data_IF_335556723719
#
_entry.id   IF_335556723719
#
_cell.length_a   1.000
_cell.length_b   1.000
_cell.length_c   1.000
_cell.angle_alpha   90.00
_cell.angle_beta   90.00
_cell.angle_gamma   90.00
#
_symmetry.space_group_name_H-M   'P 1'
#
loop_
_entity.id
_entity.type
_entity.pdbx_description
1 polymer ?
#
# COMPACT_ATOMS: atom_id res chain seq x y z
N UNK A 1 29.36 -15.39 53.24
CA UNK A 1 28.76 -15.19 51.48
C UNK A 1 27.86 -15.67 50.68
N UNK A 2 26.82 -15.73 51.26
CA UNK A 2 25.54 -16.09 50.50
C UNK A 2 24.94 -14.25 50.06
N UNK A 3 24.95 -13.13 50.79
CA UNK A 3 24.41 -11.91 50.32
C UNK A 3 25.25 -11.65 49.59
N UNK A 4 26.39 -11.74 48.98
CA UNK A 4 27.26 -11.29 47.94
C UNK A 4 26.64 -11.47 46.71
N UNK A 5 26.53 -13.14 46.50
CA UNK A 5 26.11 -13.51 45.50
C UNK A 5 24.09 -13.48 44.88
N UNK A 6 23.32 -12.91 46.33
CA UNK A 6 22.64 -12.71 45.87
C UNK A 6 22.22 -11.29 45.15
N UNK A 7 22.91 -10.33 45.57
CA UNK A 7 22.99 -8.54 45.67
C UNK A 7 23.53 -8.94 43.76
N UNK A 8 24.95 -9.57 43.37
CA UNK A 8 24.93 -9.76 42.32
C UNK A 8 23.75 -10.35 41.57
N UNK A 9 23.44 -11.16 41.59
CA UNK A 9 22.23 -12.35 41.42
C UNK A 9 21.14 -11.21 40.68
N UNK A 10 20.91 -10.17 41.90
CA UNK A 10 19.66 -9.51 41.74
C UNK A 10 20.11 -8.33 40.72
N UNK A 11 21.19 -7.10 40.86
CA UNK A 11 21.55 -6.88 39.80
C UNK A 11 21.47 -7.13 37.98
N UNK A 12 22.11 -8.43 38.29
CA UNK A 12 22.16 -8.91 36.69
C UNK A 12 20.59 -9.42 35.91
N UNK A 13 20.18 -9.56 36.98
CA UNK A 13 18.59 -10.05 36.71
C UNK A 13 17.94 -8.67 36.10
N UNK A 14 18.19 -7.65 37.36
CA UNK A 14 17.52 -6.12 36.68
C UNK A 14 17.70 -5.67 35.37
N UNK A 15 19.39 -5.77 35.12
CA UNK A 15 19.98 -5.23 34.03
C UNK A 15 19.12 -6.16 32.84
N UNK A 16 19.15 -7.42 32.71
CA UNK A 16 18.39 -8.09 31.74
C UNK A 16 16.85 -7.95 31.82
N UNK A 17 16.49 -7.76 32.85
CA UNK A 17 14.82 -6.75 32.37
C UNK A 17 14.79 -6.24 32.00
N UNK A 18 15.68 -4.88 32.02
CA UNK A 18 15.37 -3.65 31.73
C UNK A 18 15.81 -3.57 30.14
N UNK A 19 16.97 -4.63 29.62
CA UNK A 19 17.09 -4.57 28.29
C UNK A 19 16.17 -5.56 27.59
N UNK A 20 15.46 -6.54 28.30
CA UNK A 20 14.70 -6.95 27.85
C UNK A 20 13.36 -6.16 27.34
N UNK A 21 12.69 -5.11 28.55
CA UNK A 21 11.65 -4.29 28.18
C UNK A 21 12.17 -3.55 27.57
N UNK A 22 13.30 -3.21 27.08
CA UNK A 22 13.54 -1.87 26.33
C UNK A 22 13.63 -2.55 24.82
N UNK A 23 13.82 -3.68 24.30
CA UNK A 23 13.75 -4.39 23.29
C UNK A 23 12.30 -5.01 22.67
N UNK A 24 11.54 -5.40 23.66
CA UNK A 24 10.36 -5.92 23.82
C UNK A 24 9.51 -4.50 23.26
N UNK A 25 9.62 -3.47 23.86
CA UNK A 25 8.83 -2.12 23.98
C UNK A 25 9.05 -1.77 22.00
N UNK A 26 10.05 -1.80 21.55
CA UNK A 26 10.62 -1.01 20.35
C UNK A 26 10.11 -2.21 19.32
N UNK A 27 10.13 -3.54 19.20
CA UNK A 27 9.30 -4.98 18.80
C UNK A 27 7.58 -4.44 18.29
N UNK A 28 7.14 -4.00 19.54
CA UNK A 28 5.88 -3.48 19.67
C UNK A 28 5.38 -2.14 19.26
N UNK A 29 6.66 -1.48 19.01
CA UNK A 29 6.52 -0.37 18.96
C UNK A 29 6.57 0.00 17.03
N UNK A 30 7.31 -1.05 17.06
CA UNK A 30 7.52 -1.16 15.50
C UNK A 30 6.54 -2.04 14.56
N UNK A 31 5.96 -3.01 15.57
CA UNK A 31 4.83 -3.54 15.02
C UNK A 31 3.78 -2.72 14.81
N UNK A 32 3.25 -1.64 15.87
CA UNK A 32 2.36 -0.84 15.52
C UNK A 32 2.13 0.05 14.64
N UNK A 33 3.51 0.58 14.45
CA UNK A 33 3.93 1.28 12.93
C UNK A 33 3.65 0.90 12.20
N UNK A 34 4.09 -0.43 11.61
CA UNK A 34 3.91 -0.93 10.12
C UNK A 34 2.19 -1.54 10.43
N UNK A 35 1.72 -1.70 11.29
CA UNK A 35 0.08 -1.47 11.09
C UNK A 35 -0.39 -0.42 10.69
N UNK A 36 -0.13 0.73 11.47
CA UNK A 36 -0.34 1.94 11.11
C UNK A 36 -0.32 2.37 9.73
N UNK A 37 0.54 1.98 8.47
CA UNK A 37 1.49 2.15 7.41
C UNK A 37 0.54 1.13 6.58
N UNK A 38 -0.18 -0.06 6.94
CA UNK A 38 -0.88 -1.06 6.57
C UNK A 38 -2.18 -0.33 6.50
N UNK A 39 -2.83 0.13 7.40
CA UNK A 39 -4.06 0.43 7.22
C UNK A 39 -4.21 2.05 6.64
N UNK A 40 -3.24 3.07 6.79
CA UNK A 40 -3.05 3.97 5.72
C UNK A 40 -2.73 3.81 4.50
N UNK A 41 -2.11 3.16 3.79
CA UNK A 41 -2.56 2.51 2.48
C UNK A 41 -3.20 2.28 1.87
N UNK A 42 -3.91 0.95 2.93
CA UNK A 42 -5.57 0.47 2.73
C UNK A 42 -6.18 1.71 1.79
N UNK A 43 -6.43 2.78 3.02
CA UNK A 43 -7.56 3.88 2.81
C UNK A 43 -6.82 4.49 1.52
N UNK A 44 -5.93 4.54 0.98
CA UNK A 44 -5.10 5.07 -0.23
C UNK A 44 -5.77 3.97 -1.49
N UNK A 45 -5.47 2.66 -1.32
CA UNK A 45 -5.88 1.91 -2.39
C UNK A 45 -7.25 1.81 -2.76
N UNK A 46 -7.90 2.02 -1.51
CA UNK A 46 -9.13 2.68 -1.72
C UNK A 46 -10.06 3.46 -2.64
N UNK A 47 -9.45 4.20 -1.80
CA UNK A 47 -9.74 5.77 -2.26
C UNK A 47 -9.22 5.64 -4.25
N UNK A 48 -8.00 5.37 -4.46
CA UNK A 48 -7.42 5.46 -5.62
C UNK A 48 -8.26 4.05 -6.51
N UNK A 49 -8.83 3.04 -6.30
CA UNK A 49 -9.21 1.92 -6.79
C UNK A 49 -10.65 2.45 -7.45
N UNK A 50 -11.68 2.77 -6.14
CA UNK A 50 -12.79 3.08 -5.85
C UNK A 50 -13.23 4.41 -6.95
N UNK A 51 -12.60 5.52 -7.16
CA UNK A 51 -12.33 6.32 -7.82
C UNK A 51 -12.43 5.91 -9.42
N UNK A 52 -10.80 5.27 -9.41
CA UNK A 52 -10.48 5.08 -10.83
C UNK A 52 -11.48 4.12 -11.23
N UNK A 53 -12.44 3.06 -11.14
CA UNK A 53 -13.34 2.30 -11.68
C UNK A 53 -14.63 3.02 -11.95
N UNK A 54 -14.72 4.07 -11.11
CA UNK A 54 -15.91 5.12 -11.59
C UNK A 54 -15.58 5.78 -13.03
N UNK A 55 -17.08 5.55 -13.40
CA UNK A 55 -17.75 5.60 -15.07
C UNK A 55 -17.26 6.94 -15.63
N UNK A 56 -16.66 7.78 -14.89
CA UNK A 56 -16.56 9.05 -15.08
C UNK A 56 -14.93 9.75 -15.03
N UNK A 57 -13.97 8.59 -14.14
CA UNK A 57 -12.75 8.74 -13.68
C UNK A 57 -11.82 9.19 -14.96
N UNK A 58 -11.30 10.80 -14.26
CA UNK A 58 -10.48 11.28 -15.44
C UNK A 58 -9.09 11.38 -14.84
N UNK A 59 -8.25 10.79 -15.27
CA UNK A 59 -6.91 11.24 -14.82
C UNK A 59 -6.50 12.30 -15.44
N UNK A 60 -6.22 13.10 -14.53
CA UNK A 60 -5.58 14.22 -14.47
C UNK A 60 -3.91 14.18 -14.20
N UNK A 61 -3.26 14.85 -14.65
CA UNK A 61 -1.84 14.40 -14.34
C UNK A 61 -1.11 15.19 -13.22
N UNK A 62 -1.82 15.60 -12.36
CA UNK A 62 -1.07 16.02 -10.87
C UNK A 62 -1.93 14.18 -10.33
N UNK A 63 -2.63 14.11 -10.13
CA UNK A 63 -3.37 12.84 -9.69
C UNK A 63 -2.88 11.89 -10.10
N UNK A 64 -2.01 11.35 -11.07
CA UNK A 64 -1.60 10.55 -11.80
C UNK A 64 0.17 10.67 -10.82
N UNK A 65 0.81 11.56 -10.82
CA UNK A 65 2.28 11.65 -9.84
C UNK A 65 1.77 11.93 -8.64
N UNK A 66 0.73 12.07 -8.18
CA UNK A 66 0.28 11.98 -6.20
C UNK A 66 0.21 10.48 -6.25
N UNK A 67 -0.60 9.56 -6.98
CA UNK A 67 -0.93 7.99 -6.80
C UNK A 67 0.28 6.92 -7.23
N UNK A 68 0.90 7.76 -7.80
CA UNK A 68 2.65 7.20 -8.37
C UNK A 68 3.24 6.99 -7.27
N UNK A 69 3.56 8.38 -6.06
CA UNK A 69 3.98 8.70 -5.14
C UNK A 69 3.99 7.62 -4.46
N UNK A 70 2.29 7.64 -4.45
CA UNK A 70 1.91 6.46 -3.19
C UNK A 70 1.46 5.21 -3.16
N UNK A 71 2.18 4.77 -4.30
CA UNK A 71 2.33 3.66 -5.16
C UNK A 71 3.57 3.12 -4.67
N UNK A 72 4.86 3.92 -4.45
CA UNK A 72 6.17 3.99 -4.44
C UNK A 72 5.86 3.72 -2.47
N UNK A 73 5.84 4.10 -1.79
CA UNK A 73 5.59 4.47 -0.35
C UNK A 73 4.65 3.08 0.35
N UNK A 74 3.77 2.65 -0.63
CA UNK A 74 2.89 1.01 -0.40
C UNK A 74 4.54 0.26 -1.04
N UNK A 75 4.79 0.22 -2.28
CA UNK A 75 5.99 -0.77 -2.43
C UNK A 75 6.93 -1.26 -1.46
N UNK A 76 6.95 0.62 -0.52
CA UNK A 76 8.00 0.08 0.62
C UNK A 76 7.63 -0.84 1.92
N UNK A 77 6.02 -1.29 2.00
CA UNK A 77 5.37 -1.79 3.02
C UNK A 77 4.99 -3.23 2.02
N UNK A 78 4.74 -3.53 1.08
CA UNK A 78 4.72 -4.91 0.37
C UNK A 78 4.68 -4.55 -1.26
N UNK A 79 6.28 -4.68 -2.10
CA UNK A 79 6.58 -4.43 -3.25
C UNK A 79 5.35 -4.97 -4.34
N UNK A 80 4.53 -6.15 -4.19
CA UNK A 80 3.78 -6.36 -5.26
C UNK A 80 2.37 -6.05 -5.16
N UNK A 81 1.68 -5.31 -4.09
CA UNK A 81 0.74 -4.51 -3.86
C UNK A 81 0.90 -3.28 -4.72
N UNK A 82 2.19 -2.93 -4.18
CA UNK A 82 2.67 -1.38 -4.88
C UNK A 82 3.05 -1.57 -6.17
N UNK A 83 3.32 -2.25 -6.87
CA UNK A 83 3.91 -2.39 -8.72
C UNK A 83 2.12 -2.60 -8.89
N UNK A 84 1.51 -3.69 -8.32
CA UNK A 84 -0.06 -3.54 -8.90
C UNK A 84 -0.64 -2.35 -8.78
N UNK A 85 -1.13 -1.86 -7.90
CA UNK A 85 -1.21 0.32 -8.18
C UNK A 85 -0.58 0.21 -8.99
N UNK A 86 0.51 0.52 -9.70
CA UNK A 86 1.17 1.18 -10.61
C UNK A 86 0.59 1.12 -11.93
N UNK A 87 0.69 -0.76 -12.10
CA UNK A 87 -0.16 -1.04 -13.06
C UNK A 87 -1.19 -1.10 -13.50
N UNK A 88 -2.12 -0.83 -12.62
CA UNK A 88 -3.36 -0.33 -12.26
C UNK A 88 -3.59 1.14 -13.02
N UNK A 89 -3.19 1.93 -12.72
CA UNK A 89 -2.81 3.50 -13.15
C UNK A 89 -2.50 3.64 -14.74
N UNK A 90 -1.51 3.05 -14.84
CA UNK A 90 -1.09 2.98 -16.33
C UNK A 90 -2.13 1.93 -17.29
N UNK A 91 -2.67 1.22 -17.14
CA UNK A 91 -3.57 0.50 -17.93
C UNK A 91 -4.69 1.92 -17.62
N UNK A 92 -5.27 3.04 -16.91
CA UNK A 92 -6.16 3.57 -16.76
C UNK A 92 -5.55 5.28 -17.77
N UNK A 93 -4.37 5.04 -17.60
CA UNK A 93 -3.16 6.21 -18.64
C UNK A 93 -4.14 5.33 -20.15
N UNK A 94 -3.47 4.59 -20.37
CA UNK A 94 -3.03 4.12 -21.22
C UNK A 94 -4.48 4.01 -22.41
N UNK A 95 -5.42 3.55 -21.42
CA UNK A 95 -7.09 3.72 -21.84
C UNK A 95 -7.26 5.10 -22.24
N UNK A 96 -7.11 6.39 -21.55
CA UNK A 96 -7.10 7.45 -21.36
C UNK A 96 -6.58 7.43 -22.89
N UNK A 97 -5.12 7.65 -23.54
CA UNK A 97 -4.52 7.86 -24.43
C UNK A 97 -5.07 7.38 -25.69
N UNK A 98 -5.46 5.69 -25.72
CA UNK A 98 -6.68 5.52 -26.86
C UNK A 98 -7.57 6.35 -27.48
N UNK A 99 -8.35 7.29 -26.07
CA UNK A 99 -9.81 7.65 -26.15
C UNK A 99 -9.13 9.11 -26.72
N UNK A 100 -8.36 9.75 -26.75
CA UNK A 100 -7.81 10.93 -27.38
C UNK A 100 -7.35 10.72 -28.61
N UNK A 101 -6.71 10.10 -29.45
CA UNK A 101 -6.71 9.71 -31.09
C UNK A 101 -7.88 10.55 -31.83
N UNK A 102 -7.34 11.18 -31.74
CA UNK A 102 -8.21 11.84 -33.26
C UNK A 102 -7.89 11.41 -35.27
N UNK A 103 -8.60 10.58 -35.79
CA UNK A 103 -10.07 10.52 -35.77
C UNK A 103 -10.19 9.19 -34.78
N UNK A 104 -11.04 9.17 -33.96
CA UNK A 104 -11.40 7.79 -32.79
C UNK A 104 -12.09 6.78 -34.04
N UNK A 105 -11.22 5.83 -33.89
CA UNK A 105 -11.91 4.60 -34.75
C UNK A 105 -12.44 3.51 -33.82
N UNK A 106 -13.30 2.74 -34.14
CA UNK A 106 -14.21 1.68 -33.14
C UNK A 106 -12.77 0.90 -33.08
N UNK A 107 -11.75 0.25 -33.16
CA UNK A 107 -10.88 -0.45 -33.25
C UNK A 107 -9.96 0.69 -31.76
N UNK A 108 -9.87 1.69 -31.44
CA UNK A 108 -9.26 2.51 -30.40
C UNK A 108 -10.67 2.48 -29.13
N UNK A 109 -11.28 2.38 -29.50
CA UNK A 109 -12.81 1.95 -28.56
C UNK A 109 -12.73 0.58 -28.10
N UNK A 110 -12.48 -0.07 -28.94
CA UNK A 110 -12.31 -1.41 -28.50
C UNK A 110 -11.02 -1.93 -27.57
N UNK A 111 -10.26 -1.31 -28.00
CA UNK A 111 -8.45 -1.60 -27.15
C UNK A 111 -8.77 -0.57 -26.01
N UNK A 112 -9.49 0.34 -25.78
CA UNK A 112 -9.68 1.43 -24.73
C UNK A 112 -10.70 0.79 -23.09
N UNK A 113 -11.56 -0.24 -24.16
CA UNK A 113 -12.35 -1.06 -23.33
C UNK A 113 -11.93 -2.25 -22.39
N UNK A 114 -10.75 -2.96 -23.70
CA UNK A 114 -9.84 -4.15 -22.96
C UNK A 114 -8.67 -3.51 -21.58
N UNK A 115 -8.53 -2.09 -21.72
CA UNK A 115 -7.51 -1.46 -20.90
C UNK A 115 -8.54 -1.29 -19.64
N UNK A 116 -9.53 -0.93 -20.04
CA UNK A 116 -10.46 -0.49 -18.71
C UNK A 116 -10.96 -1.33 -17.79
N UNK A 117 -11.09 -2.72 -18.88
CA UNK A 117 -11.88 -4.31 -18.11
C UNK A 117 -10.73 -4.64 -17.04
N UNK A 118 -9.37 -4.63 -17.72
CA UNK A 118 -8.10 -5.23 -17.00
C UNK A 118 -8.00 -4.55 -15.85
N UNK A 119 -8.34 -2.99 -16.14
CA UNK A 119 -8.07 -1.52 -14.80
C UNK A 119 -8.68 -2.72 -13.52
N UNK A 120 -10.07 -2.34 -13.96
CA UNK A 120 -11.25 -2.70 -13.31
C UNK A 120 -10.83 -4.23 -12.48
N UNK A 121 -10.22 -5.49 -12.96
CA UNK A 121 -10.03 -6.18 -12.47
C UNK A 121 -8.66 -6.05 -11.58
N UNK A 122 -8.50 -5.59 -11.75
CA UNK A 122 -6.75 -5.25 -10.91
C UNK A 122 -7.20 -4.40 -9.82
N UNK A 123 -7.95 -3.16 -10.13
CA UNK A 123 -9.01 -2.69 -8.85
C UNK A 123 -9.44 -3.29 -7.82
N UNK A 124 -10.50 -4.68 -8.21
CA UNK A 124 -11.12 -5.33 -7.46
C UNK A 124 -10.19 -6.14 -6.64
N UNK A 125 -8.83 -6.78 -7.06
CA UNK A 125 -7.84 -7.22 -6.85
C UNK A 125 -7.25 -6.50 -5.45
N UNK A 126 -6.47 -5.42 -5.25
CA UNK A 126 -6.15 -4.11 -4.98
C UNK A 126 -7.37 -4.45 -3.70
N UNK A 127 -8.41 -3.41 -3.77
CA UNK A 127 -9.12 -3.47 -2.78
C UNK A 127 -9.49 -4.85 -2.07
N UNK A 128 -9.69 -5.62 -2.32
CA UNK A 128 -9.60 -6.89 -1.46
C UNK A 128 -8.60 -7.16 -0.42
N UNK A 129 -7.08 -6.99 -0.79
CA UNK A 129 -6.14 -6.71 0.08
C UNK A 129 -6.11 -5.68 1.32
N UNK A 130 -6.27 -4.68 0.26
CA UNK A 130 -6.77 -3.18 1.30
C UNK A 130 -7.68 -3.51 2.34
N UNK A 131 -8.73 -4.49 2.25
CA UNK A 131 -9.90 -4.93 3.06
C UNK A 131 -8.89 -5.82 4.14
N UNK A 132 -8.14 -6.54 4.16
CA UNK A 132 -7.47 -7.23 4.72
C UNK A 132 -6.54 -6.81 5.02
N UNK A 133 -5.65 -5.81 4.94
CA UNK A 133 -4.98 -4.81 5.49
C UNK A 133 -5.97 -3.99 6.95
N UNK A 134 -6.85 -3.28 6.54
CA UNK A 134 -8.06 -2.34 7.54
C UNK A 134 -8.33 -3.67 8.50
N UNK A 135 -8.16 -4.46 8.97
CA UNK A 135 -8.90 -5.91 9.54
C UNK A 135 -7.39 -5.22 10.95
#
# INVERSE_FOLDING_TARGET
>A
MGALLGFIGGVIFQLFTKLGEGWISELFENRKQKKLKKIQAAKDINSFCIEGMHKNFRIKAESERHIKLKATEIEAIDEEVGAKLRQFLDLWSQCRNFLKNEPLTFEHEKIAKDYRDKAQTLGEELIKVAREWAR
#
